data_IF_526380940907
#
_entry.id   IF_526380940907
#
_cell.length_a   1.000
_cell.length_b   1.000
_cell.length_c   1.000
_cell.angle_alpha   90.00
_cell.angle_beta   90.00
_cell.angle_gamma   90.00
#
_symmetry.space_group_name_H-M   'P 1'
#
loop_
_entity.id
_entity.type
_entity.pdbx_description
1 polymer ?
#
# COMPACT_ATOMS: atom_id res chain seq x y z
N UNK A 1 -20.92 -23.56 -0.21
CA UNK A 1 -20.75 -22.57 -1.65
C UNK A 1 -19.51 -21.93 -1.93
N UNK A 2 -18.89 -22.27 -2.80
CA UNK A 2 -17.69 -21.38 -3.04
C UNK A 2 -17.93 -20.30 -4.06
N UNK A 3 -17.48 -18.68 -3.48
CA UNK A 3 -17.46 -17.78 -3.76
C UNK A 3 -16.46 -17.49 -4.06
N UNK A 4 -15.73 -17.54 -5.22
CA UNK A 4 -14.30 -17.02 -5.66
C UNK A 4 -14.53 -16.17 -6.73
N UNK A 5 -14.17 -15.35 -7.20
CA UNK A 5 -15.08 -13.90 -8.15
C UNK A 5 -13.31 -14.04 -8.89
N UNK A 6 -13.72 -14.38 -10.28
CA UNK A 6 -12.31 -14.55 -11.24
C UNK A 6 -12.57 -13.31 -12.12
N UNK A 7 -11.34 -12.83 -11.86
CA UNK A 7 -10.94 -11.62 -12.62
C UNK A 7 -10.13 -10.25 -11.70
N UNK A 8 -8.83 -10.36 -11.73
CA UNK A 8 -7.43 -9.76 -12.08
C UNK A 8 -6.76 -10.53 -12.36
N UNK A 9 -6.54 -10.23 -14.29
CA UNK A 9 -6.04 -10.33 -15.35
C UNK A 9 -6.32 -8.55 -15.86
N UNK A 10 -4.95 -7.59 -15.38
CA UNK A 10 -5.24 -6.63 -16.37
C UNK A 10 -3.79 -6.16 -16.24
N UNK A 11 -2.54 -6.45 -16.89
CA UNK A 11 -1.83 -6.46 -17.40
C UNK A 11 -1.38 -4.43 -17.51
N UNK A 12 -0.32 -4.07 -16.43
CA UNK A 12 0.24 -2.65 -16.37
C UNK A 12 0.64 -2.12 -14.83
N UNK A 13 1.20 -1.27 -14.84
CA UNK A 13 1.62 -1.02 -13.83
C UNK A 13 0.75 -0.30 -12.48
N UNK A 14 -0.53 -0.44 -12.98
CA UNK A 14 -1.65 -0.28 -12.40
C UNK A 14 -2.09 -1.68 -11.44
N UNK A 15 -2.03 -3.07 -12.16
CA UNK A 15 -2.30 -3.52 -11.39
C UNK A 15 -1.03 -4.09 -10.22
N UNK A 16 -0.39 -3.99 -9.99
CA UNK A 16 0.71 -3.63 -8.49
C UNK A 16 -0.07 -2.66 -7.79
N UNK A 17 -0.20 -1.62 -8.38
CA UNK A 17 -1.06 -0.41 -7.18
C UNK A 17 -2.11 -0.98 -6.75
N UNK A 18 -2.99 -1.57 -7.62
CA UNK A 18 -4.34 -2.01 -7.04
C UNK A 18 -4.01 -3.72 -6.20
N UNK A 19 -2.69 -4.57 -6.28
CA UNK A 19 -2.72 -5.61 -5.52
C UNK A 19 -2.20 -4.68 -4.11
N UNK A 20 -1.61 -3.63 -3.89
CA UNK A 20 -0.62 -3.09 -2.85
C UNK A 20 -2.17 -2.49 -2.35
N UNK A 21 -3.49 -1.68 -2.86
CA UNK A 21 -4.24 -0.88 -2.04
C UNK A 21 -5.36 -2.24 -1.66
N UNK A 22 -5.29 -3.18 -2.66
CA UNK A 22 -6.04 -4.44 -1.76
C UNK A 22 -5.45 -5.28 -0.52
N UNK A 23 -3.87 -5.37 -0.68
CA UNK A 23 -3.04 -5.79 0.99
C UNK A 23 -3.39 -4.70 2.00
N UNK A 24 -2.83 -3.38 1.97
CA UNK A 24 -2.67 -2.35 2.81
C UNK A 24 -3.76 -1.87 3.18
N UNK A 25 -4.50 -0.87 2.62
CA UNK A 25 -5.99 -0.33 2.94
C UNK A 25 -7.00 -1.08 3.86
N UNK A 26 -6.92 -0.36 4.60
CA UNK A 26 -8.01 -0.63 6.43
C UNK A 26 -6.78 -0.86 7.27
N UNK A 27 -5.59 -1.51 6.90
CA UNK A 27 -4.46 -1.79 7.90
C UNK A 27 -3.83 -0.90 8.62
N UNK A 28 -2.82 -1.70 9.71
CA UNK A 28 -1.77 -0.63 9.96
C UNK A 28 -0.45 -0.92 10.06
N UNK A 29 0.41 -0.49 9.73
CA UNK A 29 2.14 -0.88 9.54
C UNK A 29 2.62 -0.47 10.79
N UNK A 30 2.84 -1.67 10.87
CA UNK A 30 4.05 -2.13 11.96
C UNK A 30 5.37 -2.84 11.19
N UNK A 31 6.39 -2.29 12.49
CA UNK A 31 7.63 -2.59 12.22
C UNK A 31 8.07 -4.22 12.50
N UNK A 32 7.06 -4.58 13.06
CA UNK A 32 7.41 -6.27 13.53
C UNK A 32 6.07 -7.21 12.83
N UNK A 33 6.24 -8.44 13.47
CA UNK A 33 5.43 -9.47 13.05
C UNK A 33 4.33 -8.99 12.71
N UNK A 34 4.05 -9.01 11.10
CA UNK A 34 2.00 -8.94 10.55
C UNK A 34 1.14 -9.81 11.99
N UNK A 35 0.06 -8.91 11.66
CA UNK A 35 -0.94 -9.93 12.25
C UNK A 35 -2.12 -9.35 11.37
N UNK A 36 -3.39 -10.10 11.72
CA UNK A 36 -4.67 -10.59 10.93
C UNK A 36 -5.24 -8.16 10.33
N UNK A 37 -4.57 -7.95 11.40
CA UNK A 37 -4.80 -5.81 11.64
C UNK A 37 -3.99 -5.44 10.67
N UNK A 38 -2.58 -5.80 10.88
CA UNK A 38 -1.44 -5.04 10.61
C UNK A 38 -1.00 -6.10 9.35
N UNK A 39 0.46 -4.85 8.97
CA UNK A 39 1.05 -5.15 7.81
C UNK A 39 2.59 -4.84 8.54
N UNK A 40 3.12 -5.63 8.33
CA UNK A 40 5.10 -5.13 8.75
C UNK A 40 5.49 -4.41 7.32
N UNK A 41 6.39 -3.48 7.61
CA UNK A 41 6.86 -3.04 6.99
C UNK A 41 8.02 -3.52 5.96
N UNK A 42 8.37 -4.67 6.50
CA UNK A 42 9.30 -5.47 6.21
C UNK A 42 9.29 -6.26 4.32
N UNK A 43 8.02 -6.15 4.77
CA UNK A 43 7.35 -6.90 3.48
C UNK A 43 6.92 -5.92 2.60
N UNK A 44 7.10 -4.53 2.23
CA UNK A 44 6.72 -3.37 1.29
C UNK A 44 7.49 -3.40 0.50
N UNK A 45 7.82 -3.09 -0.82
CA UNK A 45 8.79 -2.65 -1.71
C UNK A 45 9.98 -2.37 -1.47
N UNK A 46 11.50 -2.20 -1.52
CA UNK A 46 12.27 -1.51 -1.14
C UNK A 46 12.35 -0.29 -1.38
N UNK A 47 11.43 0.02 -2.05
CA UNK A 47 11.03 1.53 -2.65
C UNK A 47 10.03 1.97 -2.34
N UNK A 48 10.09 2.17 -0.89
CA UNK A 48 8.37 2.75 -0.05
C UNK A 48 8.49 4.12 0.74
N UNK A 49 7.90 4.50 0.82
CA UNK A 49 7.65 5.82 1.43
C UNK A 49 6.41 5.75 1.86
N UNK A 50 6.32 6.32 3.58
CA UNK A 50 4.91 6.38 4.03
C UNK A 50 5.10 7.89 4.19
N UNK A 51 3.46 8.26 4.13
CA UNK A 51 3.69 9.72 4.54
C UNK A 51 2.22 9.69 5.19
N UNK A 52 2.47 9.85 6.54
CA UNK A 52 1.68 10.57 7.37
C UNK A 52 1.03 12.08 6.79
N UNK A 53 -0.76 11.83 7.49
CA UNK A 53 -1.10 13.06 7.36
C UNK A 53 -0.15 14.39 7.85
N UNK A 54 -0.62 15.56 6.71
CA UNK A 54 0.28 16.93 6.87
C UNK A 54 1.61 16.72 7.06
N UNK A 55 2.51 15.68 6.42
CA UNK A 55 3.65 15.69 5.84
C UNK A 55 3.75 16.24 4.61
N UNK A 56 4.53 17.19 4.49
CA UNK A 56 5.01 17.54 3.24
C UNK A 56 5.91 16.93 2.36
N UNK A 57 5.30 16.42 0.76
CA UNK A 57 6.51 15.66 0.22
C UNK A 57 6.87 15.90 -1.10
N UNK A 58 7.96 15.83 -1.54
CA UNK A 58 8.20 16.36 -3.40
C UNK A 58 7.75 15.52 -3.77
N UNK A 59 7.15 16.29 -5.17
CA UNK A 59 6.27 15.36 -5.99
C UNK A 59 7.65 14.76 -7.13
N UNK A 60 8.62 14.41 -6.73
CA UNK A 60 9.67 13.95 -7.65
C UNK A 60 9.01 12.55 -8.24
N UNK A 61 9.06 12.66 -9.42
CA UNK A 61 8.46 11.25 -10.38
C UNK A 61 9.55 10.11 -10.11
N UNK A 62 9.23 8.70 -9.53
CA UNK A 62 9.93 7.37 -9.30
C UNK A 62 8.72 6.31 -9.35
N UNK A 63 8.38 5.60 -11.14
CA UNK A 63 8.11 4.92 -10.77
C UNK A 63 7.67 4.10 -9.92
N UNK A 64 9.16 3.39 -9.68
CA UNK A 64 9.40 2.04 -8.94
C UNK A 64 8.78 2.27 -7.45
N UNK A 65 8.79 3.35 -7.02
CA UNK A 65 8.39 4.34 -5.38
C UNK A 65 7.05 3.53 -5.46
N UNK A 66 6.44 2.96 -4.38
CA UNK A 66 5.00 2.46 -3.83
C UNK A 66 5.07 3.73 -2.56
N UNK A 67 4.09 5.04 -2.96
CA UNK A 67 3.49 5.59 -1.70
C UNK A 67 2.66 4.95 -0.95
N UNK A 68 2.95 5.15 0.36
CA UNK A 68 1.34 4.22 1.23
C UNK A 68 1.29 5.85 2.12
N UNK A 69 0.10 5.92 2.11
CA UNK A 69 -0.47 7.40 2.69
C UNK A 69 -1.48 6.83 3.91
N UNK A 70 -0.79 6.91 4.93
CA UNK A 70 -1.86 7.26 6.20
C UNK A 70 -2.85 8.35 6.83
N UNK A 71 -3.62 8.26 7.65
CA UNK A 71 -4.82 8.65 8.54
C UNK A 71 -3.76 8.74 9.18
N UNK A 72 -4.96 9.94 10.29
CA UNK A 72 -4.52 10.13 11.61
C UNK A 72 -4.46 8.87 12.55
N UNK A 73 -5.39 7.93 12.18
CA UNK A 73 -5.48 7.12 13.06
C UNK A 73 -4.28 5.82 13.18
N UNK A 74 -3.48 6.01 11.50
CA UNK A 74 -1.90 4.62 11.60
C UNK A 74 -2.54 3.98 10.47
N UNK A 75 -3.84 4.23 9.86
CA UNK A 75 -4.00 2.76 8.86
C UNK A 75 -3.94 3.55 7.69
N UNK A 76 -3.80 2.68 6.82
CA UNK A 76 -3.33 2.91 5.83
C UNK A 76 -4.57 3.60 4.68
N UNK A 77 -4.57 4.97 4.09
CA UNK A 77 -6.08 5.38 3.63
C UNK A 77 -5.45 4.91 2.16
N UNK A 78 -4.70 4.67 1.10
CA UNK A 78 -4.44 4.61 0.20
C UNK A 78 -3.18 4.54 -0.34
N UNK A 79 -2.51 3.98 -1.77
CA UNK A 79 -1.81 3.67 -2.27
C UNK A 79 -1.32 4.33 -3.31
N UNK A 80 -0.30 4.71 -4.12
CA UNK A 80 0.15 5.20 -5.23
C UNK A 80 1.40 4.73 -6.04
N UNK A 81 1.62 4.71 -7.00
CA UNK A 81 3.30 4.54 -7.34
C UNK A 81 3.33 5.74 -8.23
N UNK A 82 4.48 6.70 -7.87
CA UNK A 82 4.72 8.35 -8.61
C UNK A 82 6.39 8.38 -8.69
#
# INVERSE_FOLDING_TARGET
MPLVVPGINSGGDNSKTEEWMNKLVGKKLTDGTPDATSFAKQDLPKETRVIEPGMMVTKDFKPDRLNVHLKEDGTVSHVDHQ
#
